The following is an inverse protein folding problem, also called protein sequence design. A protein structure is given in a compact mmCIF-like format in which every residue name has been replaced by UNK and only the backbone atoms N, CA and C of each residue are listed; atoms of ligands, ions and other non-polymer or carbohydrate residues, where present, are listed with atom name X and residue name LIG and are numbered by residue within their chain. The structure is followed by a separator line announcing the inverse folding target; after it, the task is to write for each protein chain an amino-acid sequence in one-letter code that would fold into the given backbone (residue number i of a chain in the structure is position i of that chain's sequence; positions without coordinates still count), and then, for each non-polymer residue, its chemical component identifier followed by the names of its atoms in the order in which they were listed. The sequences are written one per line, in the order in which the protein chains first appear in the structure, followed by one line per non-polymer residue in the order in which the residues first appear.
data_IF_332010299331
#
_entry.id   IF_332010299331
#
_cell.length_a   1.000
_cell.length_b   1.000
_cell.length_c   1.000
_cell.angle_alpha   90.00
_cell.angle_beta   90.00
_cell.angle_gamma   90.00
#
_symmetry.space_group_name_H-M   'P 1'
#
loop_
_entity.id
_entity.type
_entity.pdbx_description
1 polymer ?
#
# COMPACT_ATOMS: atom_id res chain seq x y z
N UNK A 1 5.86 13.78 23.94
CA UNK A 1 6.32 13.04 23.11
C UNK A 1 7.46 14.40 22.25
N UNK A 2 8.89 13.98 22.01
CA UNK A 2 10.01 14.97 21.17
C UNK A 2 10.40 13.51 20.47
N UNK A 3 10.17 12.34 21.03
CA UNK A 3 11.26 11.15 20.09
C UNK A 3 10.72 10.14 19.49
N UNK A 4 10.65 9.91 18.19
CA UNK A 4 10.26 9.18 17.36
C UNK A 4 11.31 8.42 16.64
N UNK A 5 11.81 6.63 17.21
CA UNK A 5 12.03 6.02 17.11
C UNK A 5 12.47 5.22 15.50
N UNK A 6 11.65 5.68 14.73
CA UNK A 6 11.25 5.34 13.56
C UNK A 6 12.03 6.13 12.32
N UNK A 7 12.65 5.57 11.67
CA UNK A 7 13.71 6.12 10.05
C UNK A 7 13.12 5.93 8.79
N UNK A 8 13.79 6.77 7.77
CA UNK A 8 13.24 6.30 6.49
C UNK A 8 14.58 5.88 5.84
N UNK A 9 14.18 4.83 5.06
CA UNK A 9 15.53 4.63 3.74
C UNK A 9 16.65 5.79 3.15
N UNK A 10 17.35 5.54 2.68
CA UNK A 10 17.65 6.65 1.06
C UNK A 10 16.52 6.88 0.34
N UNK A 11 15.53 6.49 -0.10
CA UNK A 11 14.34 6.54 -1.31
C UNK A 11 13.29 7.15 -0.14
N UNK A 12 13.49 7.72 1.12
CA UNK A 12 12.61 8.29 2.09
C UNK A 12 11.45 7.01 2.23
N UNK A 13 11.40 5.81 1.98
CA UNK A 13 10.21 4.65 3.16
C UNK A 13 10.55 4.45 3.86
N UNK A 14 10.02 4.21 5.09
CA UNK A 14 9.98 3.72 6.16
C UNK A 14 8.99 2.73 7.06
N UNK A 15 8.79 2.47 8.30
CA UNK A 15 7.26 2.05 8.95
C UNK A 15 6.33 3.13 8.97
N UNK A 16 5.07 3.14 8.62
CA UNK A 16 3.82 3.92 9.02
C UNK A 16 3.45 2.78 9.92
N UNK A 17 3.72 4.26 11.61
CA UNK A 17 3.28 3.39 13.13
C UNK A 17 2.20 4.74 13.38
N UNK A 18 1.19 3.90 14.19
CA UNK A 18 -0.03 4.52 14.93
C UNK A 18 0.02 3.51 15.88
N UNK A 19 -0.41 3.78 17.14
CA UNK A 19 -0.98 2.83 18.13
C UNK A 19 -2.50 3.78 18.43
N UNK A 20 -3.18 2.56 18.65
CA UNK A 20 -4.65 2.62 18.94
C UNK A 20 -4.87 2.53 20.54
N UNK A 21 -5.78 1.65 20.79
CA UNK A 21 -5.70 1.27 22.25
C UNK A 21 -5.06 -0.17 22.64
N UNK A 22 -4.65 -0.12 23.73
CA UNK A 22 -4.07 -1.60 24.30
C UNK A 22 -5.06 -2.79 23.70
N UNK A 23 -6.50 -2.90 24.12
CA UNK A 23 -7.36 -4.15 23.91
C UNK A 23 -7.77 -4.22 22.43
N UNK A 24 -7.28 -3.59 21.25
CA UNK A 24 -7.78 -3.81 20.39
C UNK A 24 -6.73 -3.47 19.05
N UNK A 25 -5.30 -3.68 19.51
CA UNK A 25 -4.34 -3.47 18.07
C UNK A 25 -4.35 -4.91 17.20
N UNK A 26 -4.60 -5.97 17.23
CA UNK A 26 -5.17 -6.97 16.04
C UNK A 26 -6.35 -6.35 15.28
N UNK A 27 -7.43 -5.62 15.50
CA UNK A 27 -8.39 -5.33 14.87
C UNK A 27 -7.95 -4.10 14.18
N UNK A 28 -7.33 -3.19 14.87
CA UNK A 28 -6.56 -1.87 14.43
C UNK A 28 -5.93 -2.16 12.87
N UNK A 29 -5.02 -3.63 13.52
CA UNK A 29 -3.78 -3.80 11.95
C UNK A 29 -4.70 -4.21 11.17
N UNK A 30 -6.16 -5.32 11.28
CA UNK A 30 -6.78 -6.01 10.75
C UNK A 30 -7.05 -4.98 9.48
N UNK A 31 -7.62 -3.57 10.08
CA UNK A 31 -8.61 -2.36 9.57
C UNK A 31 -7.59 -2.10 8.15
N UNK A 32 -6.05 -1.51 8.66
CA UNK A 32 -5.42 -1.53 7.91
C UNK A 32 -5.55 -2.52 6.18
N UNK A 33 -4.92 -3.52 6.71
CA UNK A 33 -4.63 -4.58 6.20
C UNK A 33 -6.07 -5.02 4.95
N UNK A 34 -7.77 -4.50 5.52
CA UNK A 34 -8.43 -4.58 4.75
C UNK A 34 -8.31 -3.40 3.58
N UNK A 35 -8.30 -2.23 3.98
CA UNK A 35 -8.13 -0.78 3.10
C UNK A 35 -6.88 -0.98 2.40
N UNK A 36 -5.89 -1.68 2.45
CA UNK A 36 -5.06 -1.59 1.88
C UNK A 36 -5.37 -2.69 0.69
N UNK A 37 -5.98 -3.82 1.07
CA UNK A 37 -6.83 -4.39 -0.49
C UNK A 37 -7.93 -3.74 -0.73
N UNK A 38 -8.61 -2.97 -0.28
CA UNK A 38 -9.45 -1.99 -1.24
C UNK A 38 -8.75 -1.28 -1.76
N UNK A 39 -7.57 -0.66 -1.49
CA UNK A 39 -6.84 0.27 -2.33
C UNK A 39 -6.16 -0.41 -3.58
N UNK A 40 -5.43 -1.64 -3.27
CA UNK A 40 -5.11 -2.50 -4.45
C UNK A 40 -6.35 -3.07 -5.52
N UNK A 41 -7.21 -3.16 -5.13
CA UNK A 41 -8.27 -3.48 -5.76
C UNK A 41 -8.61 -2.05 -7.01
N UNK A 42 -8.77 -0.88 -6.23
CA UNK A 42 -9.33 0.43 -6.88
C UNK A 42 -8.52 0.55 -7.80
N UNK A 43 -6.55 0.67 -7.37
CA UNK A 43 -5.67 0.97 -8.19
C UNK A 43 -5.75 -0.20 -9.57
N UNK A 44 -6.31 -1.35 -9.37
CA UNK A 44 -6.43 -1.95 -10.59
C UNK A 44 -7.31 -2.01 -11.42
N UNK A 45 -8.53 -1.31 -11.02
CA UNK A 45 -9.50 -0.91 -11.71
C UNK A 45 -9.38 -0.21 -12.43
N UNK A 46 -8.32 1.29 -11.59
CA UNK A 46 -8.17 2.52 -12.52
C UNK A 46 -7.15 2.29 -13.63
N UNK A 47 -6.22 1.37 -13.21
CA UNK A 47 -4.75 0.88 -14.49
C UNK A 47 -6.06 0.45 -15.60
N UNK A 48 -6.99 -0.41 -15.34
CA UNK A 48 -7.59 -1.02 -16.51
C UNK A 48 -8.48 -0.17 -17.01
N UNK A 49 -9.16 0.83 -16.31
CA UNK A 49 -9.99 2.11 -17.32
C UNK A 49 -9.43 2.85 -17.91
N UNK A 50 -7.67 2.94 -18.06
CA UNK A 50 -7.07 3.81 -18.46
C UNK A 50 -5.88 3.23 -19.51
N UNK A 51 -6.67 1.50 -20.17
CA UNK A 51 -5.86 1.05 -20.90
C UNK A 51 -5.50 1.40 -22.19
N UNK A 52 -6.76 2.04 -22.92
CA UNK A 52 -6.61 2.94 -24.18
C UNK A 52 -5.65 3.99 -24.26
N UNK A 53 -5.60 4.65 -23.10
CA UNK A 53 -5.01 5.87 -23.33
C UNK A 53 -3.24 5.69 -22.72
N UNK A 54 -2.94 5.08 -21.79
CA UNK A 54 -1.94 4.65 -21.66
C UNK A 54 -0.65 3.74 -22.30
N UNK A 55 -1.93 2.37 -23.10
CA UNK A 55 -1.37 1.39 -23.69
C UNK A 55 -1.57 0.20 -23.10
N UNK A 56 -2.43 -0.58 -23.76
CA UNK A 56 -2.60 -2.15 -22.96
C UNK A 56 -1.35 -2.69 -22.44
N UNK A 57 0.13 -2.81 -23.27
CA UNK A 57 1.22 -3.37 -22.70
C UNK A 57 1.80 -3.03 -21.78
N UNK A 58 2.09 -1.67 -21.34
CA UNK A 58 2.37 -0.99 -20.42
C UNK A 58 1.25 -0.98 -19.19
N UNK A 59 0.29 -1.20 -19.28
CA UNK A 59 -1.05 -1.56 -18.08
C UNK A 59 -0.82 -2.88 -17.40
N UNK A 60 -0.63 -4.18 -18.93
CA UNK A 60 -0.47 -5.33 -18.57
C UNK A 60 0.49 -5.97 -17.89
N UNK A 61 1.98 -5.29 -18.36
CA UNK A 61 3.29 -5.44 -17.34
C UNK A 61 3.05 -5.01 -16.07
N UNK A 62 2.34 -3.46 -15.57
CA UNK A 62 2.23 -3.14 -14.44
C UNK A 62 0.67 -4.41 -13.58
N UNK A 63 0.73 -4.75 -14.20
CA UNK A 63 -0.68 -5.80 -13.23
C UNK A 63 -0.09 -6.77 -13.58
N UNK A 64 1.00 -7.43 -13.80
CA UNK A 64 1.62 -8.55 -14.22
C UNK A 64 2.65 -8.90 -13.29
N UNK A 65 3.18 -7.40 -12.46
CA UNK A 65 4.55 -7.25 -12.20
C UNK A 65 4.77 -8.13 -10.65
N UNK A 66 5.30 -9.07 -10.33
CA UNK A 66 5.17 -9.69 -8.86
C UNK A 66 5.84 -8.26 -7.81
N UNK A 67 5.23 -8.50 -7.17
CA UNK A 67 5.34 -7.67 -5.71
C UNK A 67 6.17 -8.80 -4.71
N UNK A 68 7.76 -7.50 -4.88
CA UNK A 68 8.54 -8.53 -4.67
C UNK A 68 8.75 -7.69 -3.09
N UNK A 69 8.83 -6.57 -3.08
CA UNK A 69 9.08 -5.99 -1.97
C UNK A 69 7.67 -5.61 -0.65
N UNK A 70 7.64 -5.49 0.11
CA UNK A 70 6.76 -4.77 1.51
C UNK A 70 4.95 -4.65 1.01
N UNK A 71 4.26 -4.55 1.30
CA UNK A 71 2.77 -4.00 1.14
C UNK A 71 2.35 -3.20 1.41
#
# INVERSE_FOLDING_TARGET
LPTTPWTTNADGRGPAWSNSLFEDNAEFGLGFRLASDVHVQLARQRLTALRETLGADLIDQILAAPQRRES
#
